data_IF_077547673011
#
_entry.id   IF_077547673011
#
_cell.length_a   1.000
_cell.length_b   1.000
_cell.length_c   1.000
_cell.angle_alpha   90.00
_cell.angle_beta   90.00
_cell.angle_gamma   90.00
#
_symmetry.space_group_name_H-M   'P 1'
#
loop_
_entity.id
_entity.type
_entity.pdbx_description
1 polymer ?
#
# COMPACT_ATOMS: atom_id res chain seq x y z
N UNK A 1 15.51 11.57 -4.26
CA UNK A 1 15.06 10.37 -5.53
C UNK A 1 14.01 9.50 -5.06
N UNK A 2 12.99 8.68 -5.32
CA UNK A 2 12.52 7.45 -5.11
C UNK A 2 13.17 6.45 -4.66
N UNK A 3 14.34 6.11 -5.18
CA UNK A 3 15.00 4.67 -5.13
C UNK A 3 15.43 4.95 -3.24
N UNK A 4 16.41 6.34 -3.17
CA UNK A 4 16.59 6.74 -1.90
C UNK A 4 15.96 6.80 -1.01
N UNK A 5 14.51 6.77 -0.89
CA UNK A 5 13.57 7.38 -0.40
C UNK A 5 12.96 5.39 0.34
N UNK A 6 13.51 5.20 -0.87
CA UNK A 6 12.79 3.06 -0.52
C UNK A 6 13.55 2.49 0.16
N UNK A 7 15.20 2.62 -0.06
CA UNK A 7 16.20 2.26 1.42
C UNK A 7 16.20 2.71 2.55
N UNK A 8 15.55 3.72 3.02
CA UNK A 8 15.23 4.17 4.33
C UNK A 8 14.21 3.25 5.25
N UNK A 9 15.22 2.76 5.64
CA UNK A 9 14.47 1.40 6.62
C UNK A 9 15.37 0.97 8.05
N UNK A 10 15.54 2.28 9.01
CA UNK A 10 15.91 1.64 10.18
C UNK A 10 15.96 0.59 10.73
N UNK A 11 16.68 -0.44 11.00
CA UNK A 11 16.48 -1.55 12.09
C UNK A 11 15.54 -1.53 12.98
N UNK A 12 15.86 -0.05 14.03
CA UNK A 12 14.85 0.33 14.98
C UNK A 12 13.15 0.05 14.56
N UNK A 13 13.39 0.30 14.24
CA UNK A 13 11.56 0.50 13.49
C UNK A 13 10.99 -0.43 13.65
N UNK A 14 11.35 -1.64 13.34
CA UNK A 14 10.61 -3.24 13.33
C UNK A 14 10.71 -3.28 15.04
N UNK A 15 11.15 -3.08 15.35
CA UNK A 15 11.52 -3.11 17.32
C UNK A 15 10.60 -1.85 18.15
N UNK A 16 10.40 -0.90 17.63
CA UNK A 16 9.59 0.16 18.00
C UNK A 16 8.51 0.49 17.54
N UNK A 17 7.38 -0.09 16.74
CA UNK A 17 6.31 -0.40 15.79
C UNK A 17 5.00 0.94 16.60
N UNK A 18 5.00 0.86 18.02
CA UNK A 18 3.62 1.50 18.56
C UNK A 18 4.72 2.85 18.28
N UNK A 19 5.70 3.43 18.88
CA UNK A 19 6.31 4.22 18.51
C UNK A 19 6.61 5.22 17.07
N UNK A 20 6.71 4.11 16.08
CA UNK A 20 6.71 4.93 14.91
C UNK A 20 5.49 5.11 13.87
N UNK A 21 4.19 4.32 14.56
CA UNK A 21 3.01 4.48 13.88
C UNK A 21 2.23 6.09 14.01
N UNK A 22 2.78 7.13 15.18
CA UNK A 22 2.35 8.52 15.22
C UNK A 22 3.27 9.08 13.80
N UNK A 23 4.32 9.00 13.83
CA UNK A 23 5.34 9.53 12.70
C UNK A 23 4.79 9.46 11.34
N UNK A 24 4.62 7.91 11.19
CA UNK A 24 3.91 7.44 10.07
C UNK A 24 2.21 8.05 9.37
N UNK A 25 1.87 8.09 10.56
CA UNK A 25 0.36 8.92 10.25
C UNK A 25 0.72 10.35 10.04
N UNK A 26 1.70 11.30 10.62
CA UNK A 26 2.01 12.79 10.63
C UNK A 26 2.73 12.74 8.96
N UNK A 27 3.55 11.66 8.41
CA UNK A 27 3.94 11.63 7.37
C UNK A 27 3.01 11.67 6.21
N UNK A 28 2.07 10.68 6.60
CA UNK A 28 0.65 10.20 5.31
C UNK A 28 0.02 11.97 5.48
N UNK A 29 -0.16 11.97 6.11
CA UNK A 29 -0.56 13.63 6.12
C UNK A 29 0.49 15.05 5.72
N UNK A 30 1.27 14.44 5.51
CA UNK A 30 1.83 15.76 4.64
C UNK A 30 1.37 16.18 2.91
N UNK A 31 2.11 17.19 2.97
CA UNK A 31 2.05 17.88 1.52
C UNK A 31 3.37 17.69 0.60
N UNK A 32 4.27 16.74 0.92
CA UNK A 32 5.28 16.51 0.19
C UNK A 32 5.19 15.36 -0.35
N UNK A 33 5.32 14.46 -1.40
CA UNK A 33 5.64 13.61 -2.11
C UNK A 33 6.19 12.82 -1.95
N UNK A 34 7.50 12.69 -1.35
CA UNK A 34 8.21 11.91 -1.01
C UNK A 34 8.01 11.51 0.55
N UNK A 35 7.80 12.48 1.30
CA UNK A 35 7.10 12.25 2.93
C UNK A 35 6.21 11.37 3.58
N UNK A 36 5.03 11.60 2.17
CA UNK A 36 4.02 10.96 1.92
C UNK A 36 4.63 9.68 1.33
N UNK A 37 5.08 9.13 -0.02
CA UNK A 37 5.51 8.00 0.14
C UNK A 37 6.07 7.26 0.64
N UNK A 38 6.73 7.98 1.79
CA UNK A 38 7.65 7.41 2.73
C UNK A 38 6.51 6.79 3.87
N UNK A 39 5.76 7.43 4.27
CA UNK A 39 4.55 6.94 5.43
C UNK A 39 4.19 5.55 4.91
N UNK A 40 3.73 5.97 3.45
CA UNK A 40 2.92 4.62 3.23
C UNK A 40 4.38 2.96 2.77
N UNK A 41 5.12 3.28 2.78
CA UNK A 41 6.46 2.47 2.62
C UNK A 41 6.42 2.07 3.70
N UNK A 42 6.62 2.63 4.93
CA UNK A 42 6.87 2.02 6.24
C UNK A 42 5.53 1.26 6.78
N UNK A 43 4.06 2.11 6.46
CA UNK A 43 3.39 0.64 6.72
C UNK A 43 3.56 -0.59 6.05
N UNK A 44 3.80 -0.64 4.06
CA UNK A 44 4.16 -1.67 3.64
C UNK A 44 4.78 -2.51 4.25
N UNK A 45 6.08 -2.22 4.92
CA UNK A 45 6.82 -3.04 5.83
C UNK A 45 6.83 -3.46 6.73
N UNK A 46 6.19 -2.78 7.67
CA UNK A 46 6.19 -3.02 9.25
C UNK A 46 4.96 -3.46 9.60
N UNK A 47 3.81 -3.04 8.68
CA UNK A 47 2.48 -3.17 9.21
C UNK A 47 1.55 -3.79 8.50
N UNK A 48 2.20 -5.18 7.96
CA UNK A 48 1.48 -5.73 6.83
C UNK A 48 1.75 -7.10 8.02
N UNK A 49 0.74 -8.44 7.51
CA UNK A 49 0.95 -10.09 7.71
C UNK A 49 0.32 -9.52 8.99
N UNK A 50 0.92 -9.98 10.35
CA UNK A 50 -0.04 -9.82 11.83
C UNK A 50 -0.18 -8.68 12.19
N UNK A 51 0.67 -7.52 12.18
CA UNK A 51 0.45 -6.68 12.82
C UNK A 51 -0.74 -5.65 11.21
N UNK A 52 -1.07 -6.33 10.84
CA UNK A 52 -1.85 -5.39 9.97
C UNK A 52 -3.48 -5.08 10.29
N UNK A 53 -3.70 -3.64 10.24
CA UNK A 53 -5.55 -2.78 10.51
C UNK A 53 -5.75 -2.66 9.65
N UNK A 54 -7.06 -3.00 9.02
CA UNK A 54 -7.97 -2.29 8.23
C UNK A 54 -7.47 -1.04 8.17
N UNK A 55 -7.50 -0.21 9.08
CA UNK A 55 -7.65 1.81 9.65
C UNK A 55 -6.63 1.46 8.29
N UNK A 56 -5.08 1.20 8.45
CA UNK A 56 -4.00 1.69 7.69
C UNK A 56 -4.36 1.83 5.64
N UNK A 57 -4.82 0.32 5.80
CA UNK A 57 -5.26 0.36 4.00
C UNK A 57 -6.71 1.36 3.87
N UNK A 58 -7.34 1.96 4.85
CA UNK A 58 -8.73 2.89 4.95
C UNK A 58 -7.44 4.26 4.84
N UNK A 59 -6.44 4.60 5.50
CA UNK A 59 -5.56 5.87 5.25
C UNK A 59 -5.00 5.75 4.07
N UNK A 60 -4.39 4.74 3.44
CA UNK A 60 -3.61 4.82 2.22
C UNK A 60 -5.31 4.97 1.02
N UNK A 61 -6.11 4.46 0.72
CA UNK A 61 -6.68 4.22 0.24
C UNK A 61 -7.52 5.90 0.01
N UNK A 62 -7.22 6.72 1.06
CA UNK A 62 -8.14 8.33 1.62
C UNK A 62 -7.09 9.12 0.55
N UNK A 63 -5.71 9.06 0.51
CA UNK A 63 -4.90 9.78 -0.11
C UNK A 63 -5.17 10.23 -1.19
N UNK A 64 -5.89 12.09 -0.93
CA UNK A 64 -5.79 12.61 -2.08
C UNK A 64 -4.52 13.22 -2.50
N UNK A 65 -3.66 12.72 -3.20
CA UNK A 65 -2.77 13.39 -3.26
C UNK A 65 -2.22 13.04 -5.44
N UNK A 66 -2.78 14.07 -5.99
CA UNK A 66 -2.14 13.67 -7.70
C UNK A 66 -0.88 13.78 -7.78
N UNK A 67 0.17 12.55 -6.93
CA UNK A 67 1.29 12.51 -7.52
C UNK A 67 1.62 10.99 -8.05
N UNK A 68 2.82 11.07 -8.70
CA UNK A 68 3.01 10.02 -9.33
C UNK A 68 3.68 8.56 -8.50
N UNK A 69 4.58 8.88 -7.55
CA UNK A 69 5.07 8.53 -6.76
C UNK A 69 4.80 8.05 -5.64
N UNK A 70 3.37 8.78 -5.15
CA UNK A 70 2.44 8.25 -4.16
C UNK A 70 1.53 7.42 -4.76
N UNK A 71 0.94 7.66 -6.09
CA UNK A 71 -0.22 7.11 -6.44
C UNK A 71 0.60 5.36 -6.70
N UNK A 72 1.78 5.71 -7.19
CA UNK A 72 3.08 4.17 -7.27
C UNK A 72 3.32 3.22 -5.79
N UNK A 73 3.38 4.02 -4.75
CA UNK A 73 3.66 3.64 -3.88
C UNK A 73 2.34 2.82 -3.25
N UNK A 74 1.17 3.16 -3.02
CA UNK A 74 0.27 2.84 -2.71
C UNK A 74 -0.27 1.77 -3.77
N UNK A 75 -0.09 1.76 -4.88
CA UNK A 75 -0.88 0.08 -5.65
C UNK A 75 0.79 -0.84 -4.96
N UNK A 76 1.84 -0.53 -4.89
CA UNK A 76 2.73 -1.64 -4.62
C UNK A 76 2.39 -1.94 -2.76
N UNK A 77 1.61 -1.11 -2.34
CA UNK A 77 1.17 -1.06 -0.93
C UNK A 77 -0.01 -2.11 -1.13
N UNK A 78 -1.22 -1.88 -1.74
CA UNK A 78 -2.26 -2.57 -2.05
C UNK A 78 -2.11 -3.92 -2.59
N UNK A 79 -0.88 -4.25 -3.55
CA UNK A 79 -0.92 -5.31 -4.48
C UNK A 79 0.17 -6.26 -3.23
N UNK A 80 1.19 -5.44 -1.95
CA UNK A 80 1.92 -6.36 -1.20
C UNK A 80 0.78 -7.05 -0.11
N UNK A 81 -0.37 -5.83 0.35
CA UNK A 81 -1.91 -6.14 0.88
C UNK A 81 -2.42 -7.46 1.01
N UNK A 82 -2.67 -7.54 -0.40
CA UNK A 82 -3.48 -8.24 -0.96
C UNK A 82 -2.77 -10.05 -0.89
N UNK A 83 -1.20 -9.73 -0.67
CA UNK A 83 -0.32 -10.98 -0.96
C UNK A 83 -0.03 -11.70 0.89
N UNK A 84 -0.36 -10.55 2.09
CA UNK A 84 0.27 -10.86 2.93
C UNK A 84 -1.62 -11.30 3.91
N UNK A 85 -2.57 -10.40 3.44
CA UNK A 85 -4.20 -10.18 4.20
C UNK A 85 -5.17 -9.99 3.05
N UNK A 86 -4.70 -11.33 2.23
CA UNK A 86 -6.14 -10.93 1.18
C UNK A 86 -7.61 -10.86 1.18
N UNK A 87 -8.26 -11.42 2.16
CA UNK A 87 -9.40 -11.61 3.27
C UNK A 87 -9.59 -10.14 3.63
N UNK A 88 -8.76 -9.44 4.45
CA UNK A 88 -8.94 -7.76 4.72
C UNK A 88 -8.69 -6.99 3.51
N UNK A 89 -7.84 -7.46 2.74
CA UNK A 89 -7.18 -6.18 1.58
C UNK A 89 -8.71 -6.34 0.28
N UNK A 90 -9.00 -7.54 0.14
CA UNK A 90 -9.92 -8.19 -1.22
C UNK A 90 -11.13 -6.81 -1.23
N UNK A 91 -11.74 -6.14 -0.21
CA UNK A 91 -12.90 -5.47 0.18
C UNK A 91 -12.67 -4.29 -1.06
N UNK A 92 -11.11 -3.47 -0.84
CA UNK A 92 -10.80 -2.47 -0.97
C UNK A 92 -10.78 -2.56 -2.59
N UNK A 93 -10.29 -3.32 -3.13
CA UNK A 93 -10.38 -3.86 -5.06
C UNK A 93 -12.01 -4.22 -5.22
N UNK A 94 -12.37 -4.64 -4.85
CA UNK A 94 -14.12 -4.94 -4.77
C UNK A 94 -14.79 -4.02 -4.91
N UNK A 95 -14.73 -2.69 -3.87
CA UNK A 95 -15.52 -1.88 -3.80
C UNK A 95 -14.91 -0.37 -4.34
N UNK A 96 -14.06 -0.72 -5.30
CA UNK A 96 -12.96 0.31 -6.20
C UNK A 96 -12.46 1.63 -5.46
N UNK A 97 -12.45 1.21 -4.06
CA UNK A 97 -11.94 2.25 -2.77
C UNK A 97 -10.97 2.82 -3.57
N UNK A 98 -9.77 2.90 -4.53
CA UNK A 98 -9.08 3.33 -4.79
C UNK A 98 -9.23 4.29 -6.11
N UNK A 99 -8.22 5.52 -6.35
CA UNK A 99 -8.14 6.08 -7.44
C UNK A 99 -7.90 5.25 -8.79
N UNK A 100 -8.91 5.74 -9.70
CA UNK A 100 -8.44 4.59 -10.96
C UNK A 100 -7.21 4.23 -11.29
N UNK A 101 -6.45 4.79 -11.45
CA UNK A 101 -5.19 4.62 -11.95
C UNK A 101 -4.29 3.35 -11.08
N UNK A 102 -4.36 3.67 -9.49
CA UNK A 102 -3.82 3.38 -8.60
C UNK A 102 -4.52 2.10 -8.65
N UNK A 103 -5.69 1.62 -8.53
CA UNK A 103 -6.63 0.66 -8.55
C UNK A 103 -5.89 -0.43 -9.63
N UNK A 104 -6.02 -0.24 -11.01
CA UNK A 104 -5.62 -0.38 -12.13
C UNK A 104 -4.10 -1.33 -11.91
N UNK A 105 -3.02 -0.40 -11.25
CA UNK A 105 -1.87 -0.67 -10.97
C UNK A 105 -1.53 -1.51 -9.69
N UNK A 106 -2.53 -1.83 -8.64
CA UNK A 106 -2.84 -2.79 -7.26
C UNK A 106 -2.64 -3.43 -8.36
N UNK A 107 -3.75 -3.69 -9.20
CA UNK A 107 -4.00 -5.24 -9.40
C UNK A 107 -2.74 -5.84 -11.06
N UNK A 108 -2.35 -4.54 -11.04
CA UNK A 108 -1.78 -5.12 -12.34
C UNK A 108 -0.08 -5.42 -11.43
N UNK A 109 0.18 -5.42 -10.64
CA UNK A 109 1.54 -5.70 -9.54
C UNK A 109 0.94 -6.76 -8.59
N UNK A 110 -0.35 -7.38 -8.42
CA UNK A 110 -0.43 -8.39 -7.36
C UNK A 110 -0.69 -9.74 -9.01
N UNK A 111 -0.79 -9.30 -10.13
CA UNK A 111 -1.00 -9.91 -11.00
C UNK A 111 0.83 -10.72 -11.51
N UNK A 112 1.21 -9.83 -11.19
CA UNK A 112 2.87 -10.10 -11.76
C UNK A 112 3.50 -10.49 -10.54
N UNK A 113 3.02 -10.19 -9.40
CA UNK A 113 3.47 -11.27 -8.44
C UNK A 113 3.56 -12.71 -8.33
N UNK A 114 4.16 -13.18 -7.88
CA UNK A 114 4.59 -14.99 -7.57
C UNK A 114 3.81 -15.21 -6.06
N UNK A 115 3.21 -14.70 -5.26
CA UNK A 115 2.91 -14.32 -4.21
C UNK A 115 1.06 -14.67 -4.00
N UNK A 116 0.67 -14.58 -5.04
CA UNK A 116 -0.74 -14.87 -4.90
C UNK A 116 -0.85 -15.98 -6.39
N UNK A 117 -2.20 -16.78 -5.58
CA UNK A 117 -2.89 -18.00 -6.89
C UNK A 117 -3.24 -17.78 -8.06
N UNK A 118 -2.90 -18.76 -8.84
CA UNK A 118 -3.79 -18.37 -10.09
C UNK A 118 -5.16 -18.07 -10.01
N UNK A 119 -5.88 -18.47 -9.40
CA UNK A 119 -7.68 -18.16 -8.96
C UNK A 119 -7.00 -16.78 -8.74
N UNK A 120 -6.15 -16.40 -7.67
CA UNK A 120 -6.37 -14.99 -6.89
C UNK A 120 -6.46 -14.08 -8.00
N UNK A 121 -5.28 -14.42 -8.94
CA UNK A 121 -4.85 -13.39 -10.20
C UNK A 121 -5.95 -13.31 -11.37
N UNK A 122 -6.95 -14.64 -11.79
CA UNK A 122 -7.99 -14.97 -12.44
C UNK A 122 -8.68 -13.47 -11.79
N UNK A 123 -9.31 -14.06 -10.59
CA UNK A 123 -10.18 -12.79 -9.83
C UNK A 123 -9.99 -11.59 -10.19
N UNK A 124 -8.78 -11.37 -9.92
CA UNK A 124 -8.60 -9.88 -9.58
C UNK A 124 -8.09 -8.94 -11.20
N UNK A 125 -8.37 -9.97 -12.47
CA UNK A 125 -8.61 -9.23 -13.82
C UNK A 125 -9.74 -8.70 -14.15
N UNK A 126 -10.96 -9.08 -13.37
CA UNK A 126 -12.20 -8.99 -13.58
C UNK A 126 -12.53 -7.63 -12.87
N UNK A 127 -11.91 -7.23 -11.96
CA UNK A 127 -12.29 -6.03 -11.04
C UNK A 127 -11.11 -4.72 -11.29
N UNK A 128 -10.68 -5.22 -12.66
CA UNK A 128 -10.11 -3.82 -13.71
C UNK A 128 -11.39 -2.75 -13.97
N UNK A 129 -11.28 -1.31 -13.19
CA UNK A 129 -11.90 -0.48 -13.74
C UNK A 129 -11.91 0.35 -15.52
N UNK A 130 -12.37 -0.10 -16.30
CA UNK A 130 -12.46 0.41 -17.60
C UNK A 130 -12.41 1.81 -17.58
#
# INVERSE_FOLDING_TARGET
NWATCDQLSPGVFRKNKEKLLPYIEKWISSDKEYIIRFGIGMLMEHFLGEDFKKDYAECVAEINFDAYYVKMMAAWYFATALAKNWDEVIPFIEGKKLEKWTHNKAIQKSIESRRISAEQKAYLRELKIK
#
